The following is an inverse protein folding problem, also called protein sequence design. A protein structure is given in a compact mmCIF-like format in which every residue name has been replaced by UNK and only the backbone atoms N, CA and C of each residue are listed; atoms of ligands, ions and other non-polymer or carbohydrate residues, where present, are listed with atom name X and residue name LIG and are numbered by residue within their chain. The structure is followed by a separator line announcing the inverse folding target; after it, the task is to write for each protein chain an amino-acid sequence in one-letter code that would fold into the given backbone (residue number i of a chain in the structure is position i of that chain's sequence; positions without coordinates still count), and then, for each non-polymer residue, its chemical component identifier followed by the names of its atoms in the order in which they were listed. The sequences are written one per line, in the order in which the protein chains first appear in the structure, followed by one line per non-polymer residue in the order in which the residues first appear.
data_IF_405208384687
#
_entry.id   IF_405208384687
#
_cell.length_a   1.000
_cell.length_b   1.000
_cell.length_c   1.000
_cell.angle_alpha   90.00
_cell.angle_beta   90.00
_cell.angle_gamma   90.00
#
_symmetry.space_group_name_H-M   'P 1'
#
loop_
_entity.id
_entity.type
_entity.pdbx_description
1 polymer ?
#
# COMPACT_ATOMS: atom_id res chain seq x y z
N UNK A 1 -27.24 -49.78 -42.62
CA UNK A 1 -25.85 -50.47 -42.63
C UNK A 1 -24.73 -49.47 -42.73
N UNK A 2 -23.71 -49.65 -41.92
CA UNK A 2 -23.05 -48.94 -42.17
C UNK A 2 -22.10 -47.38 -42.16
N UNK A 3 -21.53 -46.61 -41.60
CA UNK A 3 -20.51 -46.70 -40.83
C UNK A 3 -19.82 -45.52 -40.96
N UNK A 4 -19.05 -45.07 -39.82
CA UNK A 4 -17.73 -44.35 -39.73
C UNK A 4 -17.24 -42.96 -40.58
N UNK A 5 -17.23 -41.92 -39.47
CA UNK A 5 -15.82 -41.39 -39.84
C UNK A 5 -15.91 -40.07 -39.16
N UNK A 6 -14.95 -40.48 -38.24
CA UNK A 6 -14.59 -39.62 -36.65
C UNK A 6 -13.50 -38.70 -37.91
N UNK A 7 -13.59 -37.61 -37.05
CA UNK A 7 -12.10 -36.38 -36.86
C UNK A 7 -12.55 -35.62 -35.13
N UNK A 8 -11.65 -35.80 -34.84
CA UNK A 8 -11.53 -34.50 -33.56
C UNK A 8 -11.16 -33.27 -34.10
N UNK A 9 -11.27 -32.50 -33.19
CA UNK A 9 -9.96 -31.30 -32.30
C UNK A 9 -11.24 -30.25 -33.38
N UNK A 10 -10.99 -29.28 -32.04
CA UNK A 10 -11.40 -27.77 -32.41
C UNK A 10 -11.50 -27.34 -31.26
N UNK A 11 -10.71 -26.75 -30.69
CA UNK A 11 -9.92 -25.98 -29.24
C UNK A 11 -11.51 -25.02 -28.67
N UNK A 12 -10.97 -25.30 -27.36
CA UNK A 12 -11.48 -24.28 -26.49
C UNK A 12 -11.02 -22.75 -26.81
N UNK A 13 -12.00 -21.87 -26.66
CA UNK A 13 -11.29 -20.05 -26.07
C UNK A 13 -12.40 -19.79 -25.48
N UNK A 14 -12.34 -20.14 -24.18
CA UNK A 14 -13.36 -19.79 -22.73
C UNK A 14 -12.38 -17.84 -22.94
N UNK A 15 -12.39 -16.48 -23.08
CA UNK A 15 -12.44 -15.52 -22.77
C UNK A 15 -12.47 -15.41 -21.27
N UNK A 16 -11.88 -15.80 -20.08
CA UNK A 16 -12.43 -14.98 -19.16
C UNK A 16 -12.01 -13.91 -19.08
N UNK A 17 -12.77 -12.93 -18.89
CA UNK A 17 -13.12 -11.62 -18.65
C UNK A 17 -12.69 -11.41 -17.25
N UNK A 18 -11.19 -11.85 -16.99
CA UNK A 18 -10.64 -11.54 -15.43
C UNK A 18 -10.63 -10.00 -15.15
N UNK A 19 -11.65 -9.37 -13.90
CA UNK A 19 -11.55 -8.94 -13.46
C UNK A 19 -10.22 -7.68 -13.13
N UNK A 20 -10.38 -6.52 -13.68
CA UNK A 20 -8.96 -5.17 -13.58
C UNK A 20 -9.66 -5.41 -12.46
N UNK A 21 -9.88 -5.90 -11.43
CA UNK A 21 -9.53 -4.78 -9.83
C UNK A 21 -8.50 -4.73 -9.59
N UNK A 22 -7.55 -3.76 -10.43
CA UNK A 22 -6.80 -3.16 -9.51
C UNK A 22 -6.97 -2.18 -8.49
N UNK A 23 -7.59 -2.99 -7.65
CA UNK A 23 -7.61 -2.27 -6.30
C UNK A 23 -7.59 -0.65 -6.01
N UNK A 24 -9.15 -0.12 -6.48
CA UNK A 24 -9.20 1.31 -5.26
C UNK A 24 -8.97 0.71 -4.01
N UNK A 25 -7.94 0.42 -3.44
CA UNK A 25 -7.88 0.38 -1.78
C UNK A 25 -8.33 2.01 -1.60
N UNK A 26 -9.21 2.01 -1.40
CA UNK A 26 -9.59 3.36 -0.65
C UNK A 26 -8.77 3.50 0.81
N UNK A 27 -8.49 5.00 0.70
CA UNK A 27 -7.93 5.43 2.08
C UNK A 27 -9.07 5.09 3.30
N UNK A 28 -8.21 4.18 4.18
CA UNK A 28 -9.32 4.55 5.31
C UNK A 28 -9.33 4.93 5.94
N UNK A 29 -10.49 5.30 6.47
CA UNK A 29 -10.99 6.75 6.95
C UNK A 29 -11.51 6.17 8.31
N UNK A 30 -11.15 7.05 9.29
CA UNK A 30 -11.67 6.67 10.74
C UNK A 30 -11.34 8.13 11.60
N UNK A 31 -11.36 8.14 12.88
CA UNK A 31 -11.07 9.47 13.43
C UNK A 31 -9.60 9.22 13.86
N UNK A 32 -9.23 10.73 13.22
CA UNK A 32 -7.56 11.16 13.14
C UNK A 32 -6.87 10.64 14.70
N UNK A 33 -6.09 9.97 15.05
CA UNK A 33 -5.47 9.53 15.97
C UNK A 33 -3.97 10.30 16.27
N UNK A 34 -3.37 10.49 15.00
CA UNK A 34 -2.14 10.86 14.72
C UNK A 34 -1.54 11.09 13.43
N UNK A 35 -0.61 12.35 13.33
CA UNK A 35 -0.05 12.72 12.30
C UNK A 35 1.15 13.04 12.37
N UNK A 36 2.23 12.52 11.89
CA UNK A 36 3.26 12.97 11.75
C UNK A 36 4.51 12.42 10.99
N UNK A 37 6.14 13.39 10.28
CA UNK A 37 6.45 13.22 9.64
C UNK A 37 7.30 12.02 9.40
N UNK A 38 7.42 11.32 8.17
CA UNK A 38 8.46 10.02 8.07
C UNK A 38 9.94 10.86 8.30
N UNK A 39 10.96 10.48 8.63
CA UNK A 39 12.47 10.60 8.18
C UNK A 39 12.59 9.41 7.51
N UNK A 40 13.63 10.08 6.19
CA UNK A 40 13.88 9.24 5.32
C UNK A 40 15.55 7.81 5.76
N UNK A 41 15.55 6.82 5.51
CA UNK A 41 16.81 5.91 5.89
C UNK A 41 17.34 6.06 4.86
N UNK A 42 18.44 5.69 4.40
CA UNK A 42 20.01 5.67 3.85
C UNK A 42 19.73 4.81 2.74
N UNK A 43 19.13 3.69 3.26
CA UNK A 43 18.05 2.51 2.04
C UNK A 43 17.02 2.91 1.57
N UNK A 44 16.82 3.81 1.49
CA UNK A 44 15.08 4.48 0.94
C UNK A 44 13.95 4.03 1.30
N UNK A 45 14.23 3.57 2.77
CA UNK A 45 13.15 3.47 3.29
C UNK A 45 13.02 4.71 4.29
N UNK A 46 12.05 4.29 5.46
CA UNK A 46 12.32 5.51 6.36
C UNK A 46 12.55 4.69 7.77
N UNK A 47 13.16 5.54 9.01
CA UNK A 47 13.23 5.86 9.98
C UNK A 47 12.38 4.79 10.86
N UNK A 48 12.29 3.79 11.73
CA UNK A 48 11.64 2.85 12.54
C UNK A 48 10.40 4.34 13.30
N UNK A 49 9.58 3.95 13.50
CA UNK A 49 8.33 4.90 14.18
C UNK A 49 7.87 4.16 15.23
N UNK A 50 8.78 4.37 16.63
CA UNK A 50 7.49 4.01 17.87
C UNK A 50 6.31 4.92 17.97
N UNK A 51 5.35 4.00 18.00
CA UNK A 51 3.78 4.58 18.31
C UNK A 51 3.12 3.58 19.69
N UNK A 52 2.64 4.45 20.46
CA UNK A 52 1.41 3.96 21.03
C UNK A 52 0.10 3.75 21.07
N UNK A 53 0.03 2.54 20.97
CA UNK A 53 -1.90 1.73 20.06
C UNK A 53 -1.90 1.16 21.33
N UNK A 54 -3.60 1.77 21.95
CA UNK A 54 -4.40 1.03 22.56
C UNK A 54 -5.33 0.20 22.12
N UNK A 55 -5.98 -0.87 23.15
CA UNK A 55 -6.90 -1.22 22.77
C UNK A 55 -8.62 -1.23 22.30
N UNK A 56 -8.78 0.22 22.89
CA UNK A 56 -10.09 1.21 22.35
C UNK A 56 -9.68 1.94 21.10
N UNK A 57 -8.73 2.05 20.02
CA UNK A 57 -8.17 2.34 19.39
C UNK A 57 -8.67 1.67 18.03
N UNK A 58 -8.85 0.37 18.45
CA UNK A 58 -8.89 -0.98 17.71
C UNK A 58 -10.37 -0.84 16.76
N UNK A 59 -10.14 -1.19 15.16
CA UNK A 59 -9.22 -1.52 14.41
C UNK A 59 -8.57 -0.26 14.21
N UNK A 60 -7.05 0.03 14.30
CA UNK A 60 -5.99 0.88 13.15
C UNK A 60 -5.87 1.09 11.81
N UNK A 61 -6.01 1.92 11.25
CA UNK A 61 -4.91 2.46 9.80
C UNK A 61 -3.94 2.80 10.15
N UNK A 62 -3.36 2.69 9.25
CA UNK A 62 -1.51 3.24 9.39
C UNK A 62 -1.42 3.52 7.54
N UNK A 63 -1.46 4.76 7.73
CA UNK A 63 -1.81 5.39 6.54
C UNK A 63 -0.31 6.12 5.55
N UNK A 64 -0.01 5.70 4.52
CA UNK A 64 0.97 6.66 4.01
C UNK A 64 0.64 7.85 3.44
N UNK A 65 1.01 9.12 3.66
CA UNK A 65 0.58 10.59 3.23
C UNK A 65 1.98 10.82 2.20
N UNK A 66 2.34 11.51 1.36
CA UNK A 66 3.06 12.26 0.53
C UNK A 66 2.75 12.44 -0.57
N UNK A 67 3.61 14.12 -1.24
CA UNK A 67 3.48 14.46 -2.33
C UNK A 67 4.64 13.68 -3.56
N UNK A 68 4.13 13.86 -4.63
CA UNK A 68 4.28 13.31 -5.91
C UNK A 68 4.90 14.59 -6.37
N UNK A 69 6.41 14.63 -6.97
CA UNK A 69 6.97 15.87 -7.48
C UNK A 69 6.57 15.90 -9.16
N UNK A 70 7.27 17.09 -10.00
CA UNK A 70 6.52 17.07 -11.31
C UNK A 70 7.85 16.69 -12.08
N UNK A 71 8.02 15.35 -12.28
CA UNK A 71 9.38 14.90 -12.80
C UNK A 71 8.62 13.70 -14.17
N UNK A 72 8.59 14.83 -15.17
CA UNK A 72 8.29 13.55 -16.46
C UNK A 72 9.18 12.26 -16.69
N UNK A 73 10.66 12.70 -16.18
CA UNK A 73 11.38 11.26 -16.64
C UNK A 73 11.29 10.07 -15.30
N UNK A 74 10.06 10.45 -14.36
CA UNK A 74 9.19 9.18 -13.27
C UNK A 74 8.49 8.30 -13.92
N UNK A 75 7.86 8.97 -15.41
CA UNK A 75 6.65 8.38 -15.90
C UNK A 75 7.07 6.29 -16.17
N UNK A 76 5.51 5.94 -15.76
CA UNK A 76 5.98 4.54 -15.64
C UNK A 76 7.19 3.59 -14.71
N UNK A 77 7.45 5.09 -13.53
CA UNK A 77 8.49 4.49 -11.92
C UNK A 77 7.37 4.21 -11.34
N UNK A 78 7.69 3.34 -10.49
CA UNK A 78 7.19 3.52 -8.71
C UNK A 78 7.82 2.96 -8.25
N UNK A 79 7.47 2.94 -6.49
CA UNK A 79 8.92 2.92 -5.51
C UNK A 79 7.37 1.24 -4.89
N UNK A 80 8.36 0.81 -4.51
CA UNK A 80 7.73 -0.79 -4.02
C UNK A 80 8.39 -0.72 -2.24
N UNK A 81 7.40 -0.93 -1.25
CA UNK A 81 7.79 -1.08 0.19
C UNK A 81 7.08 -2.25 0.92
N UNK A 82 7.45 -2.65 1.43
CA UNK A 82 6.98 -3.23 3.08
C UNK A 82 7.11 -2.74 4.48
N UNK A 83 5.45 -2.47 4.78
CA UNK A 83 5.32 -2.01 6.08
C UNK A 83 5.38 -3.23 7.28
N UNK A 84 5.62 -3.02 8.21
CA UNK A 84 5.71 -3.91 9.36
C UNK A 84 5.71 -3.67 10.33
N UNK A 85 4.54 -3.70 11.24
CA UNK A 85 4.12 -3.42 12.72
C UNK A 85 4.55 -4.98 13.52
N UNK A 86 5.57 -4.62 14.61
CA UNK A 86 6.24 -4.95 15.38
C UNK A 86 5.70 -4.76 17.16
N UNK A 87 5.82 -5.49 18.19
CA UNK A 87 5.56 -5.41 19.54
C UNK A 87 6.60 -6.74 20.24
N UNK A 88 7.35 -5.92 21.03
CA UNK A 88 8.33 -6.53 21.61
C UNK A 88 9.57 -7.56 20.55
N UNK A 89 9.88 -6.94 19.22
CA UNK A 89 10.61 -7.06 18.66
C UNK A 89 9.84 -8.27 17.64
N UNK A 90 8.78 -8.71 17.99
CA UNK A 90 7.77 -9.85 16.99
C UNK A 90 7.67 -8.77 16.29
N UNK A 91 7.54 -9.27 15.10
CA UNK A 91 5.92 -8.55 13.89
C UNK A 91 4.52 -9.09 13.95
N UNK A 92 3.93 -8.76 13.92
CA UNK A 92 2.40 -8.96 14.46
C UNK A 92 1.57 -8.62 12.97
N UNK A 93 2.45 -7.86 12.39
CA UNK A 93 1.32 -7.29 10.74
C UNK A 93 2.33 -7.15 9.61
N UNK A 94 1.94 -7.35 8.53
CA UNK A 94 2.98 -6.50 7.71
C UNK A 94 2.21 -7.11 6.19
N UNK A 95 2.68 -5.43 5.67
CA UNK A 95 1.97 -5.83 4.07
C UNK A 95 2.60 -4.92 3.21
N UNK A 96 2.94 -5.23 2.17
CA UNK A 96 3.93 -4.57 1.09
C UNK A 96 3.01 -3.72 0.34
N UNK A 97 3.40 -2.48 -0.24
CA UNK A 97 2.36 -1.36 -0.94
C UNK A 97 3.55 -0.89 -2.27
N UNK A 98 2.42 -0.05 -3.18
CA UNK A 98 3.67 0.60 -4.21
C UNK A 98 3.18 1.92 -4.23
N UNK A 99 4.16 2.91 -4.27
CA UNK A 99 3.67 4.29 -4.89
C UNK A 99 4.05 4.47 -6.20
N UNK A 100 2.85 4.43 -7.29
CA UNK A 100 3.17 4.74 -8.28
C UNK A 100 2.77 6.62 -8.87
N UNK A 101 4.25 6.74 -9.90
CA UNK A 101 4.04 8.00 -10.39
C UNK A 101 2.98 8.00 -11.27
N UNK A 102 1.97 9.02 -11.51
CA UNK A 102 1.07 9.44 -11.77
C UNK A 102 0.79 10.44 -12.84
N UNK A 103 1.87 11.36 -12.69
CA UNK A 103 2.35 12.24 -14.53
C UNK A 103 2.76 11.44 -15.75
N UNK A 104 2.75 12.15 -16.49
CA UNK A 104 3.24 12.04 -17.66
C UNK A 104 4.10 13.11 -18.45
N UNK A 105 4.73 12.98 -19.51
CA UNK A 105 5.77 14.11 -19.88
C UNK A 105 4.80 15.39 -20.29
N UNK A 106 3.57 15.23 -20.56
CA UNK A 106 2.56 16.22 -21.26
C UNK A 106 1.97 17.06 -20.11
N UNK A 107 1.94 15.88 -18.78
CA UNK A 107 1.10 16.74 -17.61
C UNK A 107 1.08 16.00 -16.43
N UNK A 108 1.97 16.86 -15.59
CA UNK A 108 1.77 16.47 -14.16
C UNK A 108 0.77 15.64 -13.74
N UNK A 109 1.25 15.07 -12.46
CA UNK A 109 0.14 14.21 -11.54
C UNK A 109 -0.73 14.76 -11.19
N UNK A 110 -2.14 14.26 -11.75
CA UNK A 110 -3.35 14.77 -11.48
C UNK A 110 -3.85 15.43 -9.91
N UNK A 111 -2.67 13.76 -9.06
CA UNK A 111 -3.35 13.96 -7.48
C UNK A 111 -1.83 14.14 -7.26
N UNK A 112 -1.14 15.19 -6.86
CA UNK A 112 0.18 15.55 -6.63
C UNK A 112 -0.11 15.23 -4.75
N UNK A 113 -0.82 15.07 -3.96
CA UNK A 113 -0.84 14.25 -2.89
C UNK A 113 -1.02 13.19 -3.06
N UNK A 114 -0.62 12.32 -1.86
CA UNK A 114 -0.94 10.53 -2.19
C UNK A 114 -1.26 10.18 -0.70
N UNK A 115 -2.32 9.37 -0.32
CA UNK A 115 -2.25 8.57 0.53
C UNK A 115 -2.98 7.00 0.20
N UNK A 116 -2.33 6.26 0.96
CA UNK A 116 -2.57 4.90 0.81
C UNK A 116 -2.20 4.60 2.25
N UNK A 117 -3.46 3.60 2.65
CA UNK A 117 -3.47 2.66 4.06
C UNK A 117 -2.65 1.71 3.27
N UNK A 118 -1.30 1.68 4.49
CA UNK A 118 -0.15 0.81 4.60
C UNK A 118 -0.85 -0.45 4.62
N UNK A 119 -1.43 -0.62 6.06
CA UNK A 119 -1.41 -1.49 6.99
C UNK A 119 -2.94 -1.48 7.92
N UNK A 120 -3.57 -2.29 8.14
CA UNK A 120 -4.84 -2.06 9.42
C UNK A 120 -4.00 -3.47 10.24
N UNK A 121 -4.81 -3.66 11.76
CA UNK A 121 -4.59 -3.89 12.43
C UNK A 121 -5.56 -4.07 13.77
N UNK A 122 -6.12 -4.84 14.14
CA UNK A 122 -6.78 -4.99 15.47
C UNK A 122 -5.54 -5.15 16.49
N UNK A 123 -6.06 -4.14 17.72
CA UNK A 123 -5.10 -3.87 18.89
C UNK A 123 -5.71 -4.55 19.49
N UNK A 124 -5.37 -6.02 20.06
CA UNK A 124 -5.48 -6.28 21.57
C UNK A 124 -4.97 -6.39 22.79
N UNK A 125 -3.77 -5.44 23.07
CA UNK A 125 -3.06 -5.43 23.61
C UNK A 125 -2.83 -3.97 23.44
N UNK A 126 -2.55 -2.97 24.39
CA UNK A 126 -2.40 -1.84 24.63
C UNK A 126 -0.82 -1.63 25.02
N UNK A 127 0.08 -0.59 24.03
CA UNK A 127 1.52 -0.76 24.71
C UNK A 127 2.31 0.07 23.41
N UNK A 128 3.55 -0.39 23.56
CA UNK A 128 4.67 0.32 22.30
C UNK A 128 4.39 -0.86 20.90
N UNK A 129 4.35 0.19 20.05
CA UNK A 129 4.81 -0.57 18.73
C UNK A 129 5.66 -0.48 17.90
N UNK A 130 6.42 -0.89 16.94
CA UNK A 130 7.44 -0.76 16.19
C UNK A 130 6.57 -0.11 14.69
N UNK A 131 6.46 0.52 13.78
CA UNK A 131 6.27 0.47 12.52
C UNK A 131 7.54 1.10 11.62
N UNK A 132 8.23 0.02 10.98
CA UNK A 132 8.53 -0.04 10.05
C UNK A 132 8.58 0.01 8.61
N UNK A 133 9.04 0.90 7.74
CA UNK A 133 8.85 0.75 6.23
C UNK A 133 9.66 1.01 5.39
N UNK A 134 10.22 -0.66 4.58
CA UNK A 134 11.38 -0.82 4.08
C UNK A 134 11.03 -0.73 2.62
N UNK A 135 12.22 -0.23 1.88
CA UNK A 135 12.01 -0.66 0.52
C UNK A 135 12.00 -2.24 0.17
N UNK A 136 11.24 -2.44 -0.97
CA UNK A 136 11.90 -3.53 -1.40
C UNK A 136 12.60 -3.99 -2.82
N UNK A 137 12.92 -2.64 -3.19
CA UNK A 137 13.46 -2.20 -4.41
C UNK A 137 14.13 -0.84 -4.23
N UNK A 138 15.28 -0.43 -4.26
CA UNK A 138 15.60 0.81 -4.68
C UNK A 138 14.80 1.64 -5.31
N UNK A 139 13.95 2.84 -4.16
CA UNK A 139 13.13 3.98 -4.85
C UNK A 139 13.58 4.25 -6.37
N UNK A 140 12.35 4.72 -7.31
CA UNK A 140 12.62 5.44 -8.41
C UNK A 140 11.96 6.25 -8.45
N UNK A 141 11.08 6.92 -7.54
CA UNK A 141 10.16 7.58 -7.44
C UNK A 141 10.19 9.04 -6.42
N UNK A 142 10.41 9.98 -6.48
CA UNK A 142 11.19 11.33 -5.81
C UNK A 142 9.21 11.36 -4.89
N UNK A 143 9.53 11.44 -3.40
CA UNK A 143 8.59 11.37 -2.35
C UNK A 143 8.63 12.61 -1.33
N UNK A 144 8.09 13.83 -1.89
CA UNK A 144 8.32 15.00 -0.64
C UNK A 144 7.34 14.16 0.32
N UNK A 145 7.61 15.42 1.59
CA UNK A 145 6.54 15.26 2.59
C UNK A 145 6.08 14.21 2.90
N UNK A 146 7.06 12.96 3.27
CA UNK A 146 6.34 11.36 4.00
C UNK A 146 5.72 11.94 5.27
N UNK A 147 4.81 11.19 5.74
CA UNK A 147 3.67 11.68 6.42
C UNK A 147 3.17 10.29 7.02
N UNK A 148 3.23 9.43 7.99
CA UNK A 148 2.50 8.58 8.60
C UNK A 148 1.53 9.10 9.28
N UNK A 149 0.03 8.68 9.01
CA UNK A 149 -1.48 9.01 9.61
C UNK A 149 -1.95 7.61 10.72
N UNK A 150 -2.21 7.93 11.77
CA UNK A 150 -2.91 6.92 12.12
C UNK A 150 -4.09 7.15 12.53
N UNK A 151 -4.91 6.21 11.47
CA UNK A 151 -6.49 6.39 12.12
C UNK A 151 -6.71 5.38 13.36
N UNK A 152 -7.85 5.46 13.88
CA UNK A 152 -8.61 4.82 15.23
C UNK A 152 -9.99 4.16 14.57
N UNK A 153 -9.75 2.76 15.49
CA UNK A 153 -11.86 2.89 14.90
C UNK A 153 -11.93 2.83 13.81
N UNK A 154 -11.50 2.18 12.97
CA UNK A 154 -11.45 2.68 10.83
C UNK A 154 -12.47 0.89 10.76
N UNK A 155 -13.63 1.13 10.04
CA UNK A 155 -14.23 0.14 9.31
C UNK A 155 -13.17 -0.51 8.34
N UNK A 156 -13.43 -1.44 8.52
CA UNK A 156 -12.33 -3.29 7.44
C UNK A 156 -13.45 -3.13 6.74
N UNK A 157 -12.87 -3.20 5.32
CA UNK A 157 -13.41 -3.80 4.22
C UNK A 157 -13.96 -6.03 4.77
N UNK A 158 -15.32 -5.71 4.33
CA UNK A 158 -16.12 -7.08 4.61
C UNK A 158 -14.92 -8.20 4.33
#
# INVERSE_FOLDING_TARGET
MQGMGNRLTGLLAATCAAFLLGACEGVLTGTAAETRPLEADAGGGYQPVTLTLTAEMSPVALNFRAELGNHPHEMNKWNAYQASLSRGGRVVASRDFNVNYTGTVDMPPAHPELAITMLTWRIAESGEYALAIRPLKPPEVDLRNPRLEVRRNVQLPQ
#
